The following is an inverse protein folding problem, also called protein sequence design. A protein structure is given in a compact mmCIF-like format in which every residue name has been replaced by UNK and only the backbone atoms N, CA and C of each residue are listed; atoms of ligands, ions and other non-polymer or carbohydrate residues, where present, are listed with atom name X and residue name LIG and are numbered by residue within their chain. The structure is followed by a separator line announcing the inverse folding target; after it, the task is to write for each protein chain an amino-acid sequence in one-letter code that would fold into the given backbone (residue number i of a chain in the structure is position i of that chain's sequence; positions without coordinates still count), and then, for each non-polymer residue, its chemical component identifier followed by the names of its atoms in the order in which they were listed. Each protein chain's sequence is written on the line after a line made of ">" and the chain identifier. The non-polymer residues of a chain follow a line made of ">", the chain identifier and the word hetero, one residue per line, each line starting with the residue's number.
data_IF_608594509334
#
_entry.id   IF_608594509334
#
_cell.length_a   1.000
_cell.length_b   1.000
_cell.length_c   1.000
_cell.angle_alpha   90.00
_cell.angle_beta   90.00
_cell.angle_gamma   90.00
#
_symmetry.space_group_name_H-M   'P 1'
#
loop_
_entity.id
_entity.type
_entity.pdbx_description
1 polymer ?
#
# COMPACT_ATOMS: atom_id res chain seq x y z
N UNK A 1 2.23 5.71 18.65
CA UNK A 1 1.54 7.09 17.53
C UNK A 1 1.53 6.48 16.08
N UNK A 2 3.09 6.20 15.76
CA UNK A 2 3.20 5.18 14.51
C UNK A 2 2.15 4.35 13.93
N UNK A 3 1.23 3.63 14.59
CA UNK A 3 -0.33 2.71 14.23
C UNK A 3 -1.16 4.06 14.00
N UNK A 4 -1.38 4.79 14.56
CA UNK A 4 -2.48 6.06 14.61
C UNK A 4 -2.43 6.66 13.50
N UNK A 5 -1.17 6.81 12.87
CA UNK A 5 -1.05 7.71 11.86
C UNK A 5 -1.59 7.37 10.87
N UNK A 6 -0.97 5.66 10.63
CA UNK A 6 -1.46 4.77 9.32
C UNK A 6 -2.58 4.54 9.65
N UNK A 7 -3.14 4.30 10.48
CA UNK A 7 -4.64 3.90 11.04
C UNK A 7 -5.35 5.40 10.17
N UNK A 8 -5.55 6.31 10.10
CA UNK A 8 -6.11 7.76 10.30
C UNK A 8 -5.87 7.66 8.49
N UNK A 9 -4.37 7.35 7.90
CA UNK A 9 -4.47 7.78 6.14
C UNK A 9 -5.02 6.43 5.73
N UNK A 10 -5.18 4.99 6.42
CA UNK A 10 -5.91 4.07 5.96
C UNK A 10 -7.68 4.37 5.62
N UNK A 11 -8.15 4.97 6.97
CA UNK A 11 -9.60 5.62 6.88
C UNK A 11 -9.54 6.53 5.85
N UNK A 12 -8.87 7.72 5.46
CA UNK A 12 -9.12 8.72 4.55
C UNK A 12 -8.87 7.96 3.18
N UNK A 13 -8.01 6.95 2.88
CA UNK A 13 -8.39 6.28 1.72
C UNK A 13 -9.08 5.45 1.41
N UNK A 14 -9.95 5.13 1.96
CA UNK A 14 -11.44 4.09 2.55
C UNK A 14 -12.18 4.15 2.26
N UNK A 15 -12.42 5.88 3.27
CA UNK A 15 -13.31 6.75 2.41
C UNK A 15 -13.58 7.12 1.53
N UNK A 16 -12.60 7.92 0.95
CA UNK A 16 -12.25 7.97 -0.95
C UNK A 16 -13.10 7.23 -1.77
N UNK A 17 -12.16 5.96 -1.35
CA UNK A 17 -12.34 5.06 -2.34
C UNK A 17 -14.32 4.44 -2.21
N UNK A 18 -15.13 4.66 -1.33
CA UNK A 18 -16.23 4.17 -0.79
C UNK A 18 -17.00 5.64 -1.75
N UNK A 19 -16.34 6.73 -1.51
CA UNK A 19 -16.88 8.10 -1.79
C UNK A 19 -17.22 7.90 -3.59
N UNK A 20 -16.33 7.50 -4.18
CA UNK A 20 -16.07 7.34 -5.39
C UNK A 20 -16.98 6.19 -6.15
N UNK A 21 -16.70 5.12 -5.17
CA UNK A 21 -17.53 3.94 -6.05
C UNK A 21 -18.69 4.27 -5.74
N UNK A 22 -19.30 4.92 -4.63
CA UNK A 22 -20.89 5.22 -4.82
C UNK A 22 -21.21 6.69 -5.96
N UNK A 23 -20.31 7.24 -6.39
CA UNK A 23 -20.40 7.99 -7.51
C UNK A 23 -20.44 7.40 -8.73
N UNK A 24 -19.73 6.40 -8.92
CA UNK A 24 -19.78 5.42 -9.83
C UNK A 24 -20.77 4.75 -10.20
N UNK A 25 -21.73 4.56 -9.00
CA UNK A 25 -22.84 3.24 -9.18
C UNK A 25 -23.58 4.46 -9.70
N UNK A 26 -23.99 5.54 -8.94
CA UNK A 26 -24.90 6.90 -9.37
C UNK A 26 -24.83 7.46 -10.62
N UNK A 27 -23.53 7.29 -10.94
CA UNK A 27 -23.79 7.94 -12.81
C UNK A 27 -23.87 6.79 -13.14
N UNK A 28 -24.09 5.19 -13.13
CA UNK A 28 -24.43 4.42 -13.95
C UNK A 28 -23.15 3.69 -14.95
N UNK A 29 -22.08 4.75 -14.60
CA UNK A 29 -20.60 4.03 -15.24
C UNK A 29 -20.17 2.44 -14.63
N UNK A 30 -20.80 2.32 -13.25
CA UNK A 30 -21.32 0.52 -12.70
C UNK A 30 -22.21 0.06 -12.45
N UNK A 31 -22.58 -0.77 -13.05
CA UNK A 31 -24.11 -1.67 -13.04
C UNK A 31 -23.56 -1.97 -11.36
N UNK A 32 -24.86 -2.11 -10.60
CA UNK A 32 -24.84 -2.76 -9.23
C UNK A 32 -24.93 -4.19 -9.44
N UNK A 33 -23.81 -4.82 -9.36
CA UNK A 33 -23.69 -6.33 -9.63
C UNK A 33 -23.63 -6.87 -8.10
N UNK A 34 -23.19 -8.19 -8.14
CA UNK A 34 -22.75 -9.13 -6.90
C UNK A 34 -21.20 -8.92 -6.63
N UNK A 35 -20.91 -8.88 -7.33
CA UNK A 35 -18.90 -8.91 -7.36
C UNK A 35 -18.69 -7.21 -6.70
N UNK A 36 -19.94 -6.12 -6.98
CA UNK A 36 -19.38 -4.80 -6.75
C UNK A 36 -19.82 -4.11 -5.72
N UNK A 37 -21.15 -5.27 -4.97
CA UNK A 37 -21.57 -4.93 -3.47
C UNK A 37 -20.42 -6.05 -2.94
N UNK A 38 -19.98 -7.17 -3.20
CA UNK A 38 -18.96 -7.31 -2.62
C UNK A 38 -17.95 -6.84 -1.88
N UNK A 39 -17.26 -5.53 -3.21
CA UNK A 39 -16.52 -5.34 -2.76
C UNK A 39 -16.60 -3.78 -2.12
N UNK A 40 -17.66 -3.10 -1.88
CA UNK A 40 -18.23 -2.61 -1.79
C UNK A 40 -18.44 -2.42 0.15
N UNK A 41 -18.69 -4.19 0.62
CA UNK A 41 -19.29 -4.63 1.86
C UNK A 41 -17.59 -4.63 2.17
N UNK A 42 -16.70 -5.32 1.54
CA UNK A 42 -15.17 -5.42 2.13
C UNK A 42 -14.83 -4.17 2.46
N UNK A 43 -14.89 -3.06 1.40
CA UNK A 43 -14.22 -1.88 1.99
C UNK A 43 -15.13 -0.72 2.87
N UNK A 44 -16.28 -1.17 3.18
CA UNK A 44 -17.06 -1.14 4.44
C UNK A 44 -16.78 -1.46 5.75
N UNK A 45 -16.43 -2.60 5.82
CA UNK A 45 -15.95 -3.65 6.54
C UNK A 45 -14.32 -3.24 7.28
N UNK A 46 -13.67 -3.13 6.51
CA UNK A 46 -12.23 -2.67 6.53
C UNK A 46 -11.92 -1.29 6.93
N UNK A 47 -13.06 -0.09 6.83
CA UNK A 47 -13.46 1.11 7.14
C UNK A 47 -14.05 0.90 8.43
N UNK A 48 -14.38 0.21 9.23
CA UNK A 48 -15.09 -0.18 10.32
C UNK A 48 -13.83 -0.70 11.21
N UNK A 49 -13.24 -1.46 10.93
CA UNK A 49 -12.43 -2.17 11.63
C UNK A 49 -10.89 -1.51 11.74
N UNK A 50 -10.38 -0.20 10.62
CA UNK A 50 -9.36 0.78 10.93
C UNK A 50 -10.15 1.64 11.79
N UNK A 51 -11.92 2.48 11.92
CA UNK A 51 -11.96 3.34 12.92
C UNK A 51 -12.06 2.86 14.00
N UNK A 52 -12.56 1.60 14.58
CA UNK A 52 -12.39 0.45 16.03
C UNK A 52 -10.82 0.95 16.30
N UNK A 53 -9.85 0.43 15.52
CA UNK A 53 -8.98 0.51 16.05
C UNK A 53 -8.21 1.70 16.50
N UNK A 54 -7.95 2.97 15.30
CA UNK A 54 -8.06 4.13 15.31
C UNK A 54 -8.58 4.79 16.50
N UNK A 55 -9.72 4.50 16.68
CA UNK A 55 -10.40 5.26 18.21
C UNK A 55 -9.49 4.59 19.52
N UNK A 56 -9.65 3.41 19.66
CA UNK A 56 -8.42 2.67 21.10
C UNK A 56 -7.56 3.28 20.83
N UNK A 57 -6.93 3.36 20.04
CA UNK A 57 -5.45 3.83 19.65
C UNK A 57 -5.34 5.05 20.23
N UNK A 58 -6.05 6.06 19.97
CA UNK A 58 -6.72 7.54 20.20
C UNK A 58 -6.89 7.94 21.62
N UNK A 59 -7.64 7.02 22.14
CA UNK A 59 -7.88 6.61 23.59
C UNK A 59 -6.91 6.67 24.47
N UNK A 60 -5.85 5.24 24.07
CA UNK A 60 -4.30 5.21 24.99
C UNK A 60 -3.99 6.11 24.87
N UNK A 61 -3.31 6.94 23.95
CA UNK A 61 -3.05 8.13 23.59
C UNK A 61 -3.51 9.65 24.45
N UNK A 62 -5.05 9.49 24.32
CA UNK A 62 -5.52 10.83 24.99
C UNK A 62 -4.75 11.54 26.34
N UNK A 63 -4.23 10.61 27.31
CA UNK A 63 -3.43 11.42 28.47
C UNK A 63 -2.51 12.39 28.13
N UNK A 64 -2.29 12.18 27.36
CA UNK A 64 -0.74 12.87 26.73
C UNK A 64 -0.79 13.52 24.88
N UNK A 65 -1.80 13.27 24.31
CA UNK A 65 -1.77 14.29 22.54
C UNK A 65 -3.14 14.89 22.59
N UNK A 66 -2.55 16.32 23.18
CA UNK A 66 -3.23 17.60 22.91
C UNK A 66 -2.38 18.30 21.53
N UNK A 67 -3.20 18.30 20.75
CA UNK A 67 -2.42 18.83 19.49
C UNK A 67 -1.80 18.16 18.53
N UNK A 68 -1.85 16.63 18.06
CA UNK A 68 -1.51 16.78 16.68
C UNK A 68 -2.31 17.09 15.33
N UNK A 69 -1.94 18.11 14.70
CA UNK A 69 -2.27 18.76 13.35
C UNK A 69 -2.22 17.60 12.30
N UNK A 70 -2.99 17.61 11.54
CA UNK A 70 -3.72 16.30 10.55
C UNK A 70 -2.95 16.65 9.09
N UNK A 71 -1.94 17.53 9.33
CA UNK A 71 -0.90 17.16 8.12
C UNK A 71 0.50 16.54 8.81
N UNK A 72 0.79 16.95 9.96
CA UNK A 72 2.08 16.58 10.78
C UNK A 72 1.37 15.60 10.79
N UNK A 73 0.44 14.31 10.77
CA UNK A 73 0.08 13.01 10.87
C UNK A 73 0.17 12.02 9.81
N UNK A 74 -0.22 13.14 8.27
CA UNK A 74 -0.02 12.52 7.07
C UNK A 74 1.42 11.91 6.67
N UNK A 75 2.13 13.58 7.00
CA UNK A 75 3.53 13.62 6.42
C UNK A 75 4.66 12.19 7.73
N UNK A 76 4.22 12.16 8.63
CA UNK A 76 4.52 10.99 9.61
C UNK A 76 3.86 9.83 8.94
N UNK A 77 3.31 9.44 8.13
CA UNK A 77 2.51 8.03 7.55
C UNK A 77 3.45 8.07 6.09
N UNK A 78 3.65 9.39 5.48
CA UNK A 78 3.74 8.95 4.12
C UNK A 78 5.42 8.42 4.31
N UNK A 79 6.22 9.30 5.49
CA UNK A 79 7.69 9.01 5.80
C UNK A 79 7.43 7.53 6.29
N UNK A 80 7.05 6.60 7.04
CA UNK A 80 6.81 5.18 7.78
C UNK A 80 6.75 4.73 6.57
N UNK A 81 5.96 4.79 5.51
CA UNK A 81 5.28 3.98 4.43
C UNK A 81 6.88 3.77 3.71
N UNK A 82 6.94 5.39 3.49
CA UNK A 82 8.37 5.23 2.48
C UNK A 82 9.35 3.90 2.88
N UNK A 83 9.98 4.60 4.62
CA UNK A 83 10.96 3.41 4.87
C UNK A 83 10.63 2.42 5.08
N UNK A 84 9.53 1.92 5.16
CA UNK A 84 9.18 0.24 4.88
C UNK A 84 8.95 -0.69 3.76
N UNK A 85 8.67 0.83 2.67
CA UNK A 85 8.93 0.06 1.29
C UNK A 85 10.38 -0.14 0.64
N UNK A 86 11.66 0.77 1.32
CA UNK A 86 13.07 0.07 1.67
C UNK A 86 13.00 -0.42 1.88
N UNK A 87 12.65 -1.31 3.21
CA UNK A 87 13.25 -2.32 4.02
C UNK A 87 12.07 -3.60 3.15
N UNK A 88 11.52 -3.27 2.69
CA UNK A 88 10.87 -4.53 1.73
C UNK A 88 11.60 -4.74 0.54
N UNK A 89 12.37 -3.83 -0.23
CA UNK A 89 12.92 -3.76 -1.04
C UNK A 89 14.54 -4.42 -0.75
N UNK A 90 14.55 -4.29 0.25
CA UNK A 90 16.49 -5.03 1.09
C UNK A 90 15.82 -6.04 1.33
N UNK A 91 14.71 -6.28 2.30
CA UNK A 91 14.72 -7.70 2.26
C UNK A 91 13.87 -8.30 1.24
N UNK A 92 13.79 -8.35 0.44
CA UNK A 92 13.49 -9.14 -1.28
C UNK A 92 14.57 -9.15 -1.97
N UNK A 93 15.54 -8.33 -1.26
CA UNK A 93 17.41 -8.27 -2.19
C UNK A 93 17.81 -9.44 -1.22
N UNK A 94 17.84 -9.78 0.00
CA UNK A 94 18.52 -10.76 0.72
C UNK A 94 18.11 -12.30 0.31
N UNK A 95 16.62 -12.36 0.28
CA UNK A 95 15.67 -13.51 -0.11
C UNK A 95 16.23 -13.89 -1.28
N UNK A 96 16.86 -13.15 -2.27
CA UNK A 96 17.23 -13.79 -3.47
C UNK A 96 18.45 -13.90 -3.19
N UNK A 97 19.19 -13.56 -2.68
CA UNK A 97 20.28 -14.37 -2.53
C UNK A 97 20.46 -15.65 -1.51
N UNK A 98 19.50 -15.70 -0.57
CA UNK A 98 19.34 -16.90 0.34
C UNK A 98 18.38 -17.86 -0.39
N UNK A 99 17.64 -17.91 -1.53
CA UNK A 99 16.83 -18.70 -2.07
C UNK A 99 15.43 -18.67 -1.94
N UNK A 100 15.00 -17.29 -1.22
CA UNK A 100 13.27 -17.64 -1.13
C UNK A 100 12.66 -16.92 -1.81
N UNK A 101 12.36 -16.85 -3.25
CA UNK A 101 11.88 -16.17 -4.33
C UNK A 101 10.43 -16.31 -4.51
N UNK A 102 9.70 -17.33 -3.54
CA UNK A 102 8.21 -16.32 -3.38
C UNK A 102 7.91 -15.57 -2.76
N UNK A 103 8.77 -15.48 -1.54
CA UNK A 103 8.74 -14.20 -0.19
C UNK A 103 9.29 -12.93 -1.14
N UNK A 104 10.44 -12.61 -1.79
CA UNK A 104 10.93 -11.88 -2.75
C UNK A 104 9.77 -11.63 -3.40
N UNK A 105 9.04 -12.00 -4.38
CA UNK A 105 8.45 -10.93 -4.81
C UNK A 105 7.39 -10.43 -4.22
N UNK A 106 6.63 -11.41 -3.17
CA UNK A 106 5.64 -10.40 -2.70
C UNK A 106 5.98 -9.23 -1.83
N UNK A 107 7.12 -8.89 -1.48
CA UNK A 107 7.98 -8.07 -0.89
C UNK A 107 8.26 -7.13 -1.59
N UNK A 108 8.74 -7.19 -2.79
CA UNK A 108 8.76 -6.08 -4.11
C UNK A 108 7.31 -5.52 -4.36
N UNK A 109 6.37 -6.58 -4.29
CA UNK A 109 4.91 -6.12 -5.16
C UNK A 109 4.51 -5.21 -3.92
N UNK A 110 4.64 -5.03 -2.57
CA UNK A 110 4.71 -4.57 -1.56
C UNK A 110 5.09 -3.12 -1.73
N UNK A 111 6.26 -3.12 -1.94
CA UNK A 111 7.32 -1.73 -2.23
C UNK A 111 6.92 -1.07 -3.00
N UNK A 112 6.09 -1.61 -4.42
CA UNK A 112 5.80 -1.06 -5.62
C UNK A 112 4.30 -0.08 -5.19
N UNK A 113 3.80 -1.00 -4.41
CA UNK A 113 2.53 -0.22 -4.42
C UNK A 113 2.25 1.27 -3.48
N UNK A 114 2.92 0.61 -2.51
CA UNK A 114 3.65 1.93 -2.08
C UNK A 114 4.03 2.98 -1.80
N UNK A 115 5.14 2.78 -3.07
CA UNK A 115 5.96 3.53 -3.54
C UNK A 115 5.02 4.44 -4.57
N UNK A 116 4.34 3.77 -5.56
CA UNK A 116 2.94 4.17 -6.53
C UNK A 116 2.15 5.17 -5.72
N UNK A 117 1.72 4.95 -4.45
CA UNK A 117 0.80 5.77 -3.27
C UNK A 117 1.23 7.12 -2.86
N UNK A 118 2.22 6.90 -3.10
CA UNK A 118 3.41 8.03 -2.31
C UNK A 118 3.25 8.74 -3.40
N UNK A 119 3.88 8.71 -4.43
CA UNK A 119 3.59 9.46 -5.50
C UNK A 119 2.73 9.87 -5.99
N UNK A 120 1.92 9.24 -6.13
CA UNK A 120 -0.02 9.93 -6.79
C UNK A 120 -0.15 10.83 -5.12
N UNK A 121 0.12 11.03 -4.43
CA UNK A 121 -0.07 11.71 -3.01
C UNK A 121 1.70 13.18 -3.38
N UNK A 122 2.25 12.87 -3.94
CA UNK A 122 3.53 13.53 -3.46
C UNK A 122 3.02 14.96 -4.36
N UNK A 123 3.03 16.17 -2.83
CA UNK A 123 3.05 17.35 -2.79
C UNK A 123 4.28 18.39 -3.88
N UNK A 124 5.25 18.21 -4.03
CA UNK A 124 6.74 18.30 -4.77
C UNK A 124 6.84 17.85 -5.62
N UNK A 125 7.73 18.10 -7.39
CA UNK A 125 8.05 17.68 -7.79
C UNK A 125 9.58 16.70 -7.61
N UNK A 126 10.63 16.91 -6.44
CA UNK A 126 11.28 16.48 -6.17
C UNK A 126 10.99 15.56 -5.91
N UNK A 127 10.05 15.11 -4.80
CA UNK A 127 9.37 13.72 -3.93
C UNK A 127 8.78 13.08 -4.79
N UNK A 128 8.11 13.65 -5.83
CA UNK A 128 7.96 13.22 -6.93
C UNK A 128 8.74 12.12 -8.22
N UNK A 129 9.53 12.81 -8.28
CA UNK A 129 10.80 12.17 -9.27
C UNK A 129 11.49 11.27 -8.76
N UNK A 130 11.92 11.33 -7.12
CA UNK A 130 12.49 10.70 -6.41
C UNK A 130 11.42 9.11 -6.09
N UNK A 131 10.62 9.11 -5.75
CA UNK A 131 9.50 8.29 -6.01
C UNK A 131 9.56 7.30 -6.99
N UNK A 132 9.16 8.05 -8.60
CA UNK A 132 9.49 7.43 -9.43
C UNK A 132 10.62 6.99 -9.93
N UNK A 133 11.29 7.12 -9.41
CA UNK A 133 12.84 6.55 -9.73
C UNK A 133 12.74 5.43 -8.98
N UNK A 134 12.48 5.06 -7.78
CA UNK A 134 12.38 3.91 -7.01
C UNK A 134 11.28 3.12 -7.61
N UNK A 135 10.53 3.37 -7.71
CA UNK A 135 9.20 2.63 -8.51
C UNK A 135 9.88 1.76 -9.95
N UNK A 136 10.38 2.77 -10.54
CA UNK A 136 10.80 2.11 -11.55
C UNK A 136 12.00 0.96 -11.65
N UNK A 137 12.90 1.48 -10.56
CA UNK A 137 14.07 0.36 -10.05
C UNK A 137 13.18 -0.83 -9.92
N UNK A 138 12.20 -1.19 -8.73
CA UNK A 138 11.61 -2.10 -8.14
C UNK A 138 10.66 -2.27 -9.18
N UNK A 139 10.15 -2.22 -10.37
CA UNK A 139 9.61 -2.54 -11.70
C UNK A 139 10.22 -3.59 -12.50
N UNK A 140 10.82 -2.97 -12.86
CA UNK A 140 12.62 -3.14 -13.88
C UNK A 140 12.80 -4.50 -12.63
N UNK A 141 13.18 -4.60 -11.64
CA UNK A 141 13.63 -5.77 -10.68
C UNK A 141 12.00 -6.99 -10.44
N UNK A 142 10.69 -6.79 -10.71
CA UNK A 142 10.11 -7.50 -10.60
C UNK A 142 9.61 -8.46 -12.08
N UNK A 143 10.12 -7.57 -13.05
CA UNK A 143 10.09 -8.47 -14.30
C UNK A 143 11.02 -8.97 -14.48
N UNK A 144 12.48 -8.96 -14.11
CA UNK A 144 13.70 -9.63 -14.09
C UNK A 144 12.96 -10.92 -13.33
N UNK A 145 12.76 -11.11 -12.05
CA UNK A 145 11.98 -11.93 -11.20
C UNK A 145 11.12 -13.03 -12.22
N UNK A 146 10.11 -12.42 -12.62
CA UNK A 146 8.91 -12.79 -13.11
C UNK A 146 9.61 -13.94 -14.40
N UNK A 147 10.32 -13.38 -15.57
CA UNK A 147 11.31 -13.49 -16.74
C UNK A 147 12.32 -14.70 -16.28
N UNK A 148 12.98 -15.20 -14.69
CA UNK A 148 13.75 -16.05 -14.38
C UNK A 148 13.01 -17.08 -14.04
N UNK A 149 11.59 -16.90 -13.32
CA UNK A 149 10.41 -18.29 -13.53
C UNK A 149 10.36 -18.28 -14.78
N UNK A 150 9.83 -17.93 -15.40
CA UNK A 150 9.34 -18.98 -16.98
C UNK A 150 10.99 -19.73 -17.45
N UNK A 151 12.15 -19.35 -17.02
CA UNK A 151 12.78 -19.99 -17.85
C UNK A 151 13.54 -21.17 -16.96
N UNK A 152 12.80 -21.60 -15.47
CA UNK A 152 13.13 -22.57 -14.67
C UNK A 152 11.97 -23.27 -14.65
N UNK A 153 10.60 -22.88 -15.40
CA UNK A 153 9.67 -24.15 -15.32
C UNK A 153 9.40 -24.82 -17.03
N UNK A 154 10.45 -24.58 -17.44
CA UNK A 154 10.93 -25.25 -18.83
C UNK A 154 11.89 -26.07 -18.66
N UNK A 155 13.17 -26.04 -17.82
CA UNK A 155 13.63 -27.08 -17.64
C UNK A 155 13.61 -28.17 -16.51
N UNK A 156 12.36 -28.23 -15.90
CA UNK A 156 11.72 -29.23 -15.51
C UNK A 156 11.12 -30.35 -15.85
N UNK A 157 10.31 -29.71 -17.46
CA UNK A 157 9.50 -30.66 -17.98
C UNK A 157 10.59 -32.01 -18.81
N UNK A 158 11.89 -31.37 -18.80
CA UNK A 158 12.48 -32.42 -19.35
C UNK A 158 13.54 -33.93 -18.79
N UNK A 159 13.01 -34.18 -18.01
CA UNK A 159 13.79 -35.34 -17.02
C UNK A 159 12.42 -36.28 -16.77
#
# INVERSE_FOLDING_TARGET
>A
MEQLVLYVKALRALKLSLLFAQGEIRVGHQKPSNAVKNVLNDLNSRYHQCLEKASKLKQLLEPGLQTLDGKSMTVSADRLMYHYAMEQCQNAALDEVFGNPKECKVKYETAQVLLQGLEEEAHTDEDRRLLNKYKIAVDKRLTCISRTRTRKTSQSNTR
#
